data_IF_887691113423
#
_entry.id   IF_887691113423
#
_cell.length_a   1.000
_cell.length_b   1.000
_cell.length_c   1.000
_cell.angle_alpha   90.00
_cell.angle_beta   90.00
_cell.angle_gamma   90.00
#
_symmetry.space_group_name_H-M   'P 1'
#
loop_
_entity.id
_entity.type
_entity.pdbx_description
1 polymer ?
#
# COMPACT_ATOMS: atom_id res chain seq x y z
N UNK A 1 -21.33 13.13 12.43
CA UNK A 1 -20.20 14.05 11.34
C UNK A 1 -18.65 14.02 12.20
N UNK A 2 -19.01 14.53 12.81
CA UNK A 2 -17.69 15.56 13.11
C UNK A 2 -17.02 14.42 14.26
N UNK A 3 -17.67 13.66 14.99
CA UNK A 3 -17.19 12.96 15.87
C UNK A 3 -16.94 11.69 15.35
N UNK A 4 -17.88 11.01 14.58
CA UNK A 4 -17.23 9.89 13.16
C UNK A 4 -16.06 9.97 12.56
N UNK A 5 -15.54 11.37 12.01
CA UNK A 5 -14.47 11.71 11.30
C UNK A 5 -13.21 11.57 12.17
N UNK A 6 -13.33 12.27 13.68
CA UNK A 6 -12.25 12.37 14.54
C UNK A 6 -12.13 11.24 14.90
N UNK A 7 -13.12 9.87 14.93
CA UNK A 7 -13.04 8.88 15.44
C UNK A 7 -11.84 7.94 14.38
N UNK A 8 -12.47 7.86 12.84
CA UNK A 8 -11.50 7.51 11.88
C UNK A 8 -10.23 8.10 11.85
N UNK A 9 -9.82 9.20 12.05
CA UNK A 9 -8.74 10.15 11.63
C UNK A 9 -8.01 9.47 12.93
N UNK A 10 -7.98 9.21 13.98
CA UNK A 10 -7.51 9.26 15.67
C UNK A 10 -6.96 7.43 14.96
N UNK A 11 -7.97 6.62 14.64
CA UNK A 11 -7.74 5.34 14.12
C UNK A 11 -6.56 5.08 12.88
N UNK A 12 -6.52 5.90 12.17
CA UNK A 12 -5.70 6.03 11.08
C UNK A 12 -4.32 6.55 11.47
N UNK A 13 -4.53 7.31 12.34
CA UNK A 13 -3.27 8.02 12.97
C UNK A 13 -2.55 7.24 13.87
N UNK A 14 -2.94 6.08 14.77
CA UNK A 14 -2.58 4.76 15.52
C UNK A 14 -2.19 3.74 14.66
N UNK A 15 -2.53 4.02 13.55
CA UNK A 15 -2.17 2.45 12.35
C UNK A 15 -1.07 2.91 11.92
N UNK A 16 -1.11 4.37 11.48
CA UNK A 16 0.26 5.36 10.76
C UNK A 16 1.40 4.77 11.26
N UNK A 17 1.00 5.48 12.97
CA UNK A 17 2.39 5.17 13.67
C UNK A 17 2.64 3.60 14.39
N UNK A 18 1.84 2.75 14.17
CA UNK A 18 2.05 1.56 14.48
C UNK A 18 3.01 1.53 12.88
N UNK A 19 2.92 1.53 11.78
CA UNK A 19 3.35 0.87 10.70
C UNK A 19 5.05 1.85 10.44
N UNK A 20 5.10 2.90 11.24
CA UNK A 20 6.31 4.03 11.63
C UNK A 20 7.15 3.04 12.53
N UNK A 21 6.50 2.54 13.71
CA UNK A 21 7.24 1.91 14.96
C UNK A 21 7.53 0.36 13.67
N UNK A 22 6.65 -0.39 13.51
CA UNK A 22 7.04 -1.29 12.69
C UNK A 22 8.69 -1.35 11.64
N UNK A 23 8.61 -0.11 10.47
CA UNK A 23 9.51 0.06 9.75
C UNK A 23 10.97 0.86 10.72
N UNK A 24 10.70 1.13 11.92
CA UNK A 24 11.48 1.36 12.84
C UNK A 24 11.97 0.46 13.19
N UNK A 25 11.32 -0.47 13.84
CA UNK A 25 11.89 -1.86 14.89
C UNK A 25 12.72 -2.79 13.50
N UNK A 26 12.41 -2.80 12.57
CA UNK A 26 13.03 -4.09 11.05
C UNK A 26 13.92 -3.03 10.52
N UNK A 27 14.16 -2.11 10.09
CA UNK A 27 15.03 -1.32 9.40
C UNK A 27 15.95 -0.56 9.77
N UNK A 28 15.89 0.20 11.60
CA UNK A 28 16.70 1.12 12.15
C UNK A 28 17.99 0.28 12.37
N UNK A 29 19.13 0.62 11.72
CA UNK A 29 20.68 0.07 11.87
C UNK A 29 20.82 -1.22 11.05
N UNK A 30 19.83 -1.56 10.04
CA UNK A 30 20.36 -2.50 9.14
C UNK A 30 19.72 -1.67 7.30
N UNK A 31 20.57 -0.56 7.01
CA UNK A 31 20.48 0.00 6.11
C UNK A 31 20.72 -0.68 4.61
N UNK A 32 20.70 -2.31 4.49
CA UNK A 32 21.59 -2.10 3.30
C UNK A 32 20.87 -3.38 2.28
N UNK A 33 19.49 -3.18 2.05
CA UNK A 33 18.70 -3.74 1.56
C UNK A 33 17.18 -3.13 1.09
N UNK A 34 17.22 -2.87 -0.17
CA UNK A 34 16.35 -2.20 -0.90
C UNK A 34 14.54 -2.87 -0.63
N UNK A 35 14.71 -4.26 -0.25
CA UNK A 35 13.52 -4.35 -0.06
C UNK A 35 12.54 -4.38 0.98
N UNK A 36 12.15 -3.38 1.41
CA UNK A 36 11.26 -3.45 3.02
C UNK A 36 10.09 -4.47 3.27
N UNK A 37 9.27 -4.51 1.70
CA UNK A 37 8.07 -5.21 2.12
C UNK A 37 8.70 -7.22 2.05
N UNK A 38 9.81 -7.51 1.13
CA UNK A 38 10.53 -8.80 1.51
C UNK A 38 10.99 -9.15 2.64
N UNK A 39 11.70 -7.80 3.49
CA UNK A 39 12.20 -8.30 4.49
C UNK A 39 10.71 -8.40 5.46
N UNK A 40 10.21 -7.48 5.64
CA UNK A 40 9.58 -7.57 6.33
C UNK A 40 8.07 -8.30 6.31
N UNK A 41 8.18 -9.21 5.60
CA UNK A 41 7.16 -10.88 5.04
C UNK A 41 8.34 -11.53 5.64
N UNK A 42 8.96 -11.98 5.18
CA UNK A 42 10.75 -12.96 5.90
C UNK A 42 10.51 -12.69 7.85
N UNK A 43 10.90 -11.09 7.81
CA UNK A 43 11.07 -11.22 9.89
C UNK A 43 9.60 -11.64 10.34
N UNK A 44 8.66 -11.46 9.46
CA UNK A 44 7.15 -11.88 10.37
C UNK A 44 6.86 -13.39 10.17
N UNK A 45 7.96 -14.04 9.12
CA UNK A 45 8.23 -15.61 9.21
C UNK A 45 9.16 -15.98 10.10
N UNK A 46 9.64 -15.30 10.79
CA UNK A 46 10.32 -15.79 12.06
C UNK A 46 9.92 -16.37 13.35
N UNK A 47 9.64 -17.22 13.61
CA UNK A 47 9.03 -17.60 14.97
C UNK A 47 9.79 -17.25 16.08
N UNK A 48 10.39 -16.17 16.01
CA UNK A 48 11.78 -15.75 17.71
C UNK A 48 11.12 -14.41 17.70
N UNK A 49 10.72 -13.42 16.86
CA UNK A 49 10.79 -12.39 16.92
C UNK A 49 9.29 -12.07 16.88
N UNK A 50 8.45 -12.24 16.08
CA UNK A 50 6.43 -12.97 15.81
C UNK A 50 5.71 -14.16 16.69
N UNK A 51 6.08 -13.52 18.03
CA UNK A 51 5.39 -14.51 18.69
C UNK A 51 3.80 -15.22 18.15
N UNK A 52 3.25 -15.77 17.25
CA UNK A 52 1.95 -16.43 17.25
C UNK A 52 1.07 -16.26 16.40
N UNK A 53 0.89 -14.42 16.34
CA UNK A 53 0.19 -13.88 16.21
C UNK A 53 -0.06 -13.10 14.70
N UNK A 54 1.26 -12.88 14.61
CA UNK A 54 2.05 -12.06 13.02
C UNK A 54 2.22 -12.85 12.20
N UNK A 55 1.35 -14.02 12.03
CA UNK A 55 1.54 -15.06 10.33
C UNK A 55 1.55 -13.56 9.10
N UNK A 56 2.90 -13.78 8.39
CA UNK A 56 2.93 -13.15 7.05
C UNK A 56 1.94 -13.39 6.11
N UNK A 57 1.03 -14.18 6.52
CA UNK A 57 -0.14 -14.22 5.68
C UNK A 57 -1.29 -13.31 5.93
N UNK A 58 -1.09 -12.97 7.17
CA UNK A 58 -2.53 -12.04 7.77
C UNK A 58 -1.79 -10.31 7.38
N UNK A 59 -0.41 -10.29 7.32
CA UNK A 59 0.02 -9.14 6.67
C UNK A 59 0.05 -9.12 4.88
N UNK A 60 -0.01 -9.94 4.60
CA UNK A 60 -0.22 -10.04 3.19
C UNK A 60 -1.37 -9.65 2.55
N UNK A 61 -2.90 -10.45 3.62
CA UNK A 61 -4.45 -10.22 3.46
C UNK A 61 -4.57 -8.52 3.55
N UNK A 62 -3.81 -8.23 4.78
CA UNK A 62 -3.95 -6.81 5.11
C UNK A 62 -3.54 -5.84 4.37
N UNK A 63 -2.77 -5.81 3.45
CA UNK A 63 -1.88 -5.26 2.63
C UNK A 63 -3.23 -6.02 1.25
N UNK A 64 -3.45 -6.81 0.98
CA UNK A 64 -4.44 -6.79 -0.43
C UNK A 64 -5.77 -6.08 0.13
N UNK A 65 -6.14 -6.20 1.32
CA UNK A 65 -7.55 -5.56 1.75
C UNK A 65 -7.70 -4.06 1.71
N UNK A 66 -6.17 -3.48 1.93
CA UNK A 66 -5.76 -2.28 2.09
C UNK A 66 -6.04 -1.55 0.52
N UNK A 67 -5.10 -2.30 -0.19
CA UNK A 67 -5.30 -1.99 -1.64
C UNK A 67 -7.14 -1.67 -2.49
N UNK A 68 -7.63 -3.15 -1.96
CA UNK A 68 -9.26 -2.92 -2.14
C UNK A 68 -10.41 -0.79 -2.13
N UNK A 69 -9.83 -0.83 -0.76
CA UNK A 69 -10.46 -0.19 0.14
C UNK A 69 -10.05 1.65 -0.78
N UNK A 70 -8.80 1.55 -0.91
CA UNK A 70 -8.18 2.90 -1.92
C UNK A 70 -8.83 3.06 -3.45
N UNK A 71 -9.10 1.80 -3.75
CA UNK A 71 -9.71 1.81 -5.43
C UNK A 71 -10.68 2.32 -5.21
N UNK A 72 -11.87 1.71 -4.29
CA UNK A 72 -13.20 2.70 -4.34
C UNK A 72 -13.25 3.98 -3.87
N UNK A 73 -12.78 4.52 -2.29
CA UNK A 73 -12.56 5.73 -2.39
C UNK A 73 -12.09 6.42 -3.83
N UNK A 74 -10.88 5.93 -4.17
CA UNK A 74 -10.34 7.06 -5.45
C UNK A 74 -11.06 6.96 -6.66
N UNK A 75 -12.30 6.14 -6.82
CA UNK A 75 -12.99 6.08 -7.95
C UNK A 75 -14.23 7.39 -7.39
N UNK A 76 -14.68 7.51 -6.29
CA UNK A 76 -15.89 7.98 -5.97
C UNK A 76 -15.11 9.70 -5.65
N UNK A 77 -13.77 9.27 -5.41
CA UNK A 77 -13.42 10.88 -5.12
C UNK A 77 -13.15 11.48 -6.98
N UNK A 78 -12.72 10.85 -7.66
CA UNK A 78 -12.00 10.91 -9.14
C UNK A 78 -13.39 11.25 -9.48
N UNK A 79 -14.61 10.41 -9.62
CA UNK A 79 -15.95 10.66 -9.47
C UNK A 79 -16.16 12.67 -9.42
N UNK A 80 -16.40 12.89 -7.77
CA UNK A 80 -16.76 14.23 -7.61
C UNK A 80 -16.01 14.97 -8.16
N UNK A 81 -14.53 15.25 -8.37
CA UNK A 81 -13.22 16.22 -9.18
C UNK A 81 -13.67 15.87 -10.51
N UNK A 82 -14.03 15.02 -11.25
CA UNK A 82 -14.47 14.73 -12.88
C UNK A 82 -15.71 15.71 -13.22
N UNK A 83 -16.60 15.81 -12.50
CA UNK A 83 -17.87 16.14 -12.58
C UNK A 83 -18.08 17.53 -11.97
N UNK A 84 -17.19 17.97 -11.06
CA UNK A 84 -17.36 19.13 -10.35
C UNK A 84 -16.13 20.06 -11.38
N UNK A 85 -15.25 19.26 -11.73
CA UNK A 85 -13.98 20.86 -12.30
C UNK A 85 -14.13 20.58 -13.68
N UNK A 86 -14.47 19.13 -14.68
CA UNK A 86 -14.17 19.29 -16.13
C UNK A 86 -15.43 19.14 -16.10
N UNK A 87 -16.63 19.43 -15.57
CA UNK A 87 -18.24 18.46 -15.83
C UNK A 87 -17.97 17.62 -16.76
N UNK A 88 -17.74 16.33 -16.56
CA UNK A 88 -17.62 15.40 -17.40
C UNK A 88 -18.39 13.97 -16.64
N UNK A 89 -19.57 13.29 -17.35
CA UNK A 89 -19.81 12.61 -16.74
C UNK A 89 -19.27 11.28 -17.36
N UNK A 90 -18.50 10.63 -16.79
CA UNK A 90 -17.79 9.56 -17.26
C UNK A 90 -18.46 8.39 -16.28
N UNK A 91 -18.30 6.81 -16.76
CA UNK A 91 -18.62 5.84 -16.45
C UNK A 91 -18.00 5.54 -14.86
N UNK A 92 -17.93 4.83 -14.01
CA UNK A 92 -17.27 4.72 -12.69
C UNK A 92 -15.97 3.58 -12.98
N UNK A 93 -16.50 2.61 -14.19
CA UNK A 93 -15.07 1.75 -14.37
C UNK A 93 -14.49 2.60 -15.83
N UNK A 94 -14.24 3.64 -16.47
CA UNK A 94 -13.47 4.27 -17.39
C UNK A 94 -12.67 4.84 -16.46
N UNK A 95 -13.07 5.83 -15.29
CA UNK A 95 -12.34 6.04 -14.53
C UNK A 95 -11.77 5.27 -13.61
N UNK A 96 -12.10 3.78 -13.40
CA UNK A 96 -10.86 3.18 -12.67
C UNK A 96 -9.92 2.60 -13.69
N UNK A 97 -10.16 2.12 -14.83
CA UNK A 97 -9.66 1.94 -16.05
C UNK A 97 -8.52 3.24 -16.05
N UNK A 98 -8.76 4.11 -16.66
CA UNK A 98 -7.90 5.17 -16.55
C UNK A 98 -6.48 4.95 -15.55
N UNK A 99 -7.17 5.82 -14.63
CA UNK A 99 -6.28 5.50 -13.37
C UNK A 99 -5.25 4.49 -13.24
N UNK A 100 -6.03 3.33 -13.28
CA UNK A 100 -5.55 1.93 -13.12
C UNK A 100 -4.03 1.81 -14.07
N UNK A 101 -4.39 2.30 -15.78
CA UNK A 101 -3.43 2.29 -16.40
C UNK A 101 -2.67 2.94 -16.28
N UNK A 102 -2.98 4.50 -16.02
CA UNK A 102 -1.57 5.36 -15.46
C UNK A 102 -0.78 5.04 -14.43
N UNK A 103 -1.17 4.62 -13.40
CA UNK A 103 -0.59 4.28 -12.60
C UNK A 103 0.26 3.18 -12.68
N UNK A 104 -0.04 1.86 -13.45
CA UNK A 104 0.57 0.81 -13.96
C UNK A 104 1.82 1.39 -14.82
N UNK A 105 1.57 1.98 -15.62
CA UNK A 105 2.69 2.78 -16.79
C UNK A 105 4.03 2.64 -16.10
N UNK A 106 4.21 3.70 -15.05
CA UNK A 106 5.47 3.90 -14.63
C UNK A 106 5.87 2.82 -13.71
N UNK A 107 5.05 1.62 -12.82
CA UNK A 107 5.37 0.52 -12.41
C UNK A 107 6.18 -0.52 -12.99
N UNK A 108 5.15 -0.34 -14.15
CA UNK A 108 5.91 -1.92 -14.91
C UNK A 108 7.38 -1.26 -16.07
N UNK A 109 7.50 0.26 -16.35
CA UNK A 109 8.58 0.53 -16.82
C UNK A 109 9.73 0.20 -15.75
N UNK A 110 9.79 0.69 -14.94
CA UNK A 110 10.50 0.62 -13.38
C UNK A 110 10.75 -1.06 -13.20
N UNK A 111 9.72 -1.81 -13.22
CA UNK A 111 9.91 -3.38 -13.19
C UNK A 111 10.52 -4.11 -14.69
N UNK A 112 10.19 -3.67 -15.98
CA UNK A 112 11.15 -4.45 -17.23
C UNK A 112 12.29 -3.58 -16.90
N UNK A 113 12.86 -2.45 -16.44
CA UNK A 113 14.02 -1.68 -16.43
C UNK A 113 14.95 -2.27 -15.99
N UNK A 114 14.00 -2.75 -14.35
CA UNK A 114 15.22 -2.92 -12.82
C UNK A 114 14.94 -4.34 -13.14
N UNK A 115 14.20 -5.54 -13.69
CA UNK A 115 13.30 -6.60 -12.88
C UNK A 115 15.07 -7.13 -13.74
N UNK A 116 15.87 -6.98 -14.16
CA UNK A 116 17.05 -7.65 -14.29
C UNK A 116 17.81 -7.59 -13.23
N UNK A 117 17.93 -7.36 -12.37
CA UNK A 117 18.24 -7.28 -11.10
C UNK A 117 19.00 -8.30 -10.07
N UNK A 118 18.09 -9.54 -10.62
CA UNK A 118 17.98 -10.64 -9.55
C UNK A 118 19.13 -12.15 -10.28
N UNK A 119 20.11 -11.87 -10.98
CA UNK A 119 21.31 -12.88 -11.44
C UNK A 119 22.40 -12.68 -11.24
N UNK A 120 22.70 -11.68 -9.96
CA UNK A 120 24.46 -11.59 -9.86
C UNK A 120 24.56 -11.66 -8.85
N UNK A 121 23.47 -12.19 -7.57
CA UNK A 121 24.06 -12.52 -5.97
C UNK A 121 24.02 -13.89 -5.70
N UNK A 122 24.88 -14.38 -6.66
CA UNK A 122 25.53 -15.76 -5.31
C UNK A 122 26.72 -15.42 -4.85
#
# INVERSE_FOLDING_TARGET
MTWDSNLQLSLAFIVNSLLLILGASLFFGHASEISAFSQMYNALQDSTIAGAIASSTLFALALLASGQNSTITGTLTGQIVMEGFLHLRLPQWLIRIGTRIFALLPVIIVAVLFGHQEKTLD
#
